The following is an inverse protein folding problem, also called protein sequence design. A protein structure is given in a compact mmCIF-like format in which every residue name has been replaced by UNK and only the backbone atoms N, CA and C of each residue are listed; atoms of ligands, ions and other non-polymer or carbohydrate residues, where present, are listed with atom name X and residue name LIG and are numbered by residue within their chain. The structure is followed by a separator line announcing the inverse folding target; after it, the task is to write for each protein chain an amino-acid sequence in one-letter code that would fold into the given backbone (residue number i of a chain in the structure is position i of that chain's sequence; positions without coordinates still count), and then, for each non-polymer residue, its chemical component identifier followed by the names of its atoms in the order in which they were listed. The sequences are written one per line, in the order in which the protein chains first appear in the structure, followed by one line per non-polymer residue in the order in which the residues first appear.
data_IF_440997235898
#
_entry.id   IF_440997235898
#
_cell.length_a   1.000
_cell.length_b   1.000
_cell.length_c   1.000
_cell.angle_alpha   90.00
_cell.angle_beta   90.00
_cell.angle_gamma   90.00
#
_symmetry.space_group_name_H-M   'P 1'
#
loop_
_entity.id
_entity.type
_entity.pdbx_description
1 polymer ?
#
# COMPACT_ATOMS: atom_id res chain seq x y z
N UNK A 1 12.69 36.42 12.46
CA UNK A 1 12.17 37.24 13.28
C UNK A 1 12.66 38.85 13.70
N UNK A 2 13.22 39.56 13.30
CA UNK A 2 14.20 40.39 13.92
C UNK A 2 13.44 40.82 15.13
N UNK A 3 12.00 40.60 15.62
CA UNK A 3 11.26 40.97 16.89
C UNK A 3 10.54 40.16 17.42
N UNK A 4 11.29 39.03 17.38
CA UNK A 4 11.15 37.62 18.34
C UNK A 4 12.11 37.86 19.31
N UNK A 5 13.94 38.18 18.81
CA UNK A 5 14.77 38.21 19.60
C UNK A 5 15.41 39.46 20.59
N UNK A 6 14.76 40.70 20.45
CA UNK A 6 15.14 41.51 21.20
C UNK A 6 14.15 41.93 22.36
N UNK A 7 14.83 41.59 23.20
CA UNK A 7 14.08 41.63 24.70
C UNK A 7 13.73 42.41 25.17
N UNK A 8 14.15 43.72 24.53
CA UNK A 8 14.33 44.78 24.96
C UNK A 8 13.21 46.16 24.68
N UNK A 9 11.77 45.64 24.14
CA UNK A 9 10.88 45.96 23.57
C UNK A 9 9.46 45.42 24.46
N UNK A 10 8.85 46.57 25.23
CA UNK A 10 7.22 46.41 25.94
C UNK A 10 6.83 45.32 25.08
N UNK A 11 5.85 44.24 25.23
CA UNK A 11 4.94 43.41 25.34
C UNK A 11 4.02 44.35 24.60
N UNK A 12 3.31 45.41 25.39
CA UNK A 12 2.05 46.07 24.85
C UNK A 12 2.64 46.97 23.94
N UNK A 13 3.88 47.33 23.31
CA UNK A 13 4.04 48.09 22.26
C UNK A 13 3.92 47.61 20.85
N UNK A 14 4.03 46.49 21.17
CA UNK A 14 4.48 44.75 19.99
C UNK A 14 3.22 44.38 20.02
N UNK A 15 2.29 44.76 20.58
CA UNK A 15 0.92 43.86 20.63
C UNK A 15 0.15 45.00 20.11
N UNK A 16 0.08 46.81 20.67
CA UNK A 16 -0.21 47.64 19.61
C UNK A 16 0.18 47.61 18.69
N UNK A 17 1.51 47.76 18.21
CA UNK A 17 1.33 47.99 16.19
C UNK A 17 1.18 46.70 15.91
N UNK A 18 1.05 45.20 16.13
CA UNK A 18 -0.05 44.25 15.64
C UNK A 18 -1.18 45.45 15.18
N UNK A 19 -2.30 45.84 15.87
CA UNK A 19 -3.31 45.95 16.21
C UNK A 19 -3.93 47.51 15.48
N UNK A 20 -2.24 47.91 15.38
CA UNK A 20 -2.46 49.35 14.54
C UNK A 20 -2.39 49.18 12.55
N UNK A 21 -2.07 47.96 12.63
CA UNK A 21 -2.13 47.73 10.78
C UNK A 21 -3.71 47.62 10.72
N UNK A 22 -3.93 48.89 9.99
CA UNK A 22 -4.90 49.17 9.79
C UNK A 22 -5.93 48.29 8.59
N UNK A 23 -7.32 47.78 9.18
CA UNK A 23 -8.09 46.97 8.65
C UNK A 23 -8.83 47.65 7.61
N UNK A 24 -7.93 48.93 6.68
CA UNK A 24 -8.94 49.55 5.88
C UNK A 24 -8.79 49.03 4.17
N UNK A 25 -7.45 48.15 4.19
CA UNK A 25 -6.63 47.32 2.84
C UNK A 25 -7.81 46.35 2.81
N UNK A 26 -8.38 45.19 3.70
CA UNK A 26 -8.99 43.91 3.69
C UNK A 26 -10.41 44.36 3.31
N UNK A 27 -10.84 44.28 2.22
CA UNK A 27 -12.01 43.98 1.71
C UNK A 27 -12.72 42.35 2.21
N UNK A 28 -13.98 43.03 2.94
CA UNK A 28 -14.67 41.62 3.15
C UNK A 28 -14.54 40.43 3.73
N UNK A 29 -13.94 40.80 4.46
CA UNK A 29 -13.38 39.36 5.44
C UNK A 29 -14.57 39.45 6.76
N UNK A 30 -15.18 38.21 7.16
CA UNK A 30 -15.65 37.91 8.51
C UNK A 30 -14.63 38.29 9.64
N UNK A 31 -13.43 38.54 9.66
CA UNK A 31 -12.37 38.06 11.07
C UNK A 31 -10.91 38.87 10.24
N UNK A 32 -11.12 40.39 10.02
CA UNK A 32 -9.83 41.05 9.11
C UNK A 32 -9.05 41.73 10.33
N UNK A 33 -9.27 41.08 11.39
CA UNK A 33 -7.93 41.17 12.49
C UNK A 33 -7.10 39.83 12.39
N UNK A 34 -7.73 38.87 12.33
CA UNK A 34 -7.36 37.68 12.66
C UNK A 34 -6.78 37.12 11.18
N UNK A 35 -7.22 37.77 10.00
CA UNK A 35 -6.53 37.36 8.57
C UNK A 35 -5.53 38.21 8.19
N UNK A 36 -4.97 39.31 9.07
CA UNK A 36 -3.90 40.38 8.97
C UNK A 36 -2.94 39.38 9.90
N UNK A 37 -3.32 38.50 11.34
CA UNK A 37 -2.94 37.55 12.14
C UNK A 37 -2.17 36.67 10.97
N UNK A 38 -2.74 35.89 10.30
CA UNK A 38 -2.30 34.76 9.24
C UNK A 38 -1.36 35.14 8.57
N UNK A 39 -1.66 36.80 8.32
CA UNK A 39 -0.68 37.06 7.09
C UNK A 39 0.87 37.46 7.45
N UNK A 40 0.29 37.77 8.77
CA UNK A 40 1.89 38.00 9.71
C UNK A 40 2.28 37.11 9.61
N UNK A 41 1.57 35.59 10.05
CA UNK A 41 2.56 34.16 10.25
C UNK A 41 3.03 34.04 9.20
N UNK A 42 2.37 34.14 8.02
CA UNK A 42 3.38 33.27 6.69
C UNK A 42 3.92 34.02 5.61
N UNK A 43 4.33 35.56 6.07
CA UNK A 43 4.88 36.24 5.65
C UNK A 43 6.40 35.92 6.17
N UNK A 44 6.13 35.14 7.62
CA UNK A 44 7.69 35.23 8.31
C UNK A 44 7.81 33.58 7.64
N UNK A 45 7.13 32.79 6.94
CA UNK A 45 8.26 31.47 6.08
C UNK A 45 8.83 31.91 4.93
N UNK A 46 10.05 31.49 5.03
CA UNK A 46 10.67 31.63 3.85
C UNK A 46 9.98 30.04 2.98
N UNK A 47 10.75 29.73 1.80
CA UNK A 47 10.16 29.15 0.62
C UNK A 47 9.02 28.93 0.94
N UNK A 48 8.16 30.00 0.30
CA UNK A 48 6.78 29.85 0.26
C UNK A 48 6.32 28.75 -0.62
N UNK A 49 6.99 28.39 -1.83
CA UNK A 49 6.86 27.08 -3.07
C UNK A 49 6.54 26.36 -2.21
N UNK A 50 7.46 25.62 -1.69
CA UNK A 50 7.37 23.82 -0.50
C UNK A 50 6.32 24.37 0.57
N UNK A 51 6.57 25.46 1.32
CA UNK A 51 5.46 25.13 2.44
C UNK A 51 3.97 25.03 1.68
N UNK A 52 3.57 25.96 0.71
CA UNK A 52 2.23 25.98 -0.30
C UNK A 52 1.80 24.30 -0.48
N UNK A 53 3.22 23.60 -0.97
CA UNK A 53 2.51 22.34 -1.25
C UNK A 53 2.40 21.59 -0.23
N UNK A 54 2.56 21.47 0.68
CA UNK A 54 2.49 21.07 2.72
C UNK A 54 1.41 20.68 2.58
N UNK A 55 0.92 23.10 2.93
CA UNK A 55 -0.21 23.34 3.37
C UNK A 55 -1.56 22.93 2.18
N UNK A 56 -1.22 22.62 1.43
CA UNK A 56 -1.73 22.67 0.03
C UNK A 56 -2.55 20.83 0.26
N UNK A 57 -1.61 19.85 0.48
CA UNK A 57 -1.89 18.53 1.32
C UNK A 57 -2.52 18.66 2.44
N UNK A 58 -2.28 19.71 3.34
CA UNK A 58 -2.93 19.55 4.48
C UNK A 58 -4.33 19.73 4.34
N UNK A 59 -4.65 20.80 4.13
CA UNK A 59 -6.62 21.36 3.60
C UNK A 59 -6.71 20.61 2.98
N UNK A 60 -6.60 19.86 1.64
CA UNK A 60 -6.65 18.93 0.77
C UNK A 60 -7.32 17.41 1.29
N UNK A 61 -6.89 16.64 1.79
CA UNK A 61 -7.11 15.91 2.79
C UNK A 61 -8.64 15.51 3.43
N UNK A 62 -8.72 16.73 4.34
CA UNK A 62 -9.91 16.23 5.07
C UNK A 62 -10.77 16.73 4.02
N UNK A 63 -11.02 17.18 3.32
CA UNK A 63 -11.88 17.37 1.67
C UNK A 63 -11.84 16.51 0.66
N UNK A 64 -11.41 15.58 0.35
CA UNK A 64 -11.37 14.31 -0.57
C UNK A 64 -11.92 13.45 -0.39
N UNK A 65 -12.74 13.00 1.06
CA UNK A 65 -13.90 12.23 1.66
C UNK A 65 -12.90 11.00 1.40
N UNK A 66 -11.89 11.27 1.25
CA UNK A 66 -10.76 10.07 1.56
C UNK A 66 -11.95 8.56 2.92
N UNK A 67 -12.48 7.94 2.15
CA UNK A 67 -13.73 7.86 3.50
C UNK A 67 -12.73 6.50 4.10
N UNK A 68 -13.37 6.38 4.90
CA UNK A 68 -12.87 5.94 5.84
C UNK A 68 -12.84 4.29 5.87
N UNK A 69 -13.99 4.30 4.75
CA UNK A 69 -14.13 2.81 4.26
C UNK A 69 -13.43 1.81 3.66
N UNK A 70 -12.40 2.67 3.04
CA UNK A 70 -11.32 1.77 2.55
C UNK A 70 -10.07 1.43 3.09
N UNK A 71 -10.24 2.22 4.43
CA UNK A 71 -8.75 2.00 5.38
C UNK A 71 -9.27 1.38 7.21
N UNK A 72 -10.75 1.96 7.63
CA UNK A 72 -11.11 1.92 8.38
C UNK A 72 -12.21 1.09 8.71
N UNK A 73 -12.46 0.43 8.14
CA UNK A 73 -13.80 -0.67 8.06
C UNK A 73 -13.30 -2.07 8.43
N UNK A 74 -12.03 -1.88 8.88
CA UNK A 74 -11.51 -3.64 9.33
C UNK A 74 -10.69 -3.33 10.32
N UNK A 75 -10.68 -2.02 11.34
CA UNK A 75 -9.81 -1.95 12.58
C UNK A 75 -10.01 -1.30 13.59
N UNK A 76 -11.56 -1.09 13.71
CA UNK A 76 -11.97 -0.35 14.95
C UNK A 76 -11.60 -1.61 16.35
N UNK A 77 -11.38 -2.42 16.35
CA UNK A 77 -11.48 -3.05 17.29
C UNK A 77 -10.16 -4.03 17.65
N UNK A 78 -8.95 -3.45 17.14
CA UNK A 78 -7.56 -3.78 17.56
C UNK A 78 -6.61 -3.03 18.37
N UNK A 79 -6.39 -2.73 19.62
CA UNK A 79 -5.36 -1.77 20.31
C UNK A 79 -3.72 -2.62 19.78
N UNK A 80 -3.22 -2.08 18.35
CA UNK A 80 -2.00 -2.34 18.47
C UNK A 80 -1.11 -1.65 19.61
N UNK A 81 -0.40 -2.74 20.39
CA UNK A 81 0.67 -1.66 21.05
C UNK A 81 2.51 -1.94 20.63
N UNK A 82 2.57 -1.97 19.44
CA UNK A 82 3.75 -2.47 18.76
C UNK A 82 4.48 -1.27 18.46
N UNK A 83 5.84 -0.52 18.67
CA UNK A 83 6.44 0.52 18.60
C UNK A 83 7.30 0.33 17.14
N UNK A 84 6.48 -0.40 16.05
CA UNK A 84 7.53 -0.59 14.96
C UNK A 84 7.39 0.07 13.51
N UNK A 85 7.86 1.12 13.05
CA UNK A 85 7.79 1.96 11.95
C UNK A 85 6.97 1.44 10.70
N UNK A 86 5.93 1.89 10.37
CA UNK A 86 4.72 1.48 9.37
C UNK A 86 3.92 2.69 8.98
N UNK A 87 4.06 2.57 7.95
CA UNK A 87 3.23 3.23 7.17
C UNK A 87 1.78 2.88 7.35
N UNK A 88 1.49 1.78 7.48
CA UNK A 88 0.34 1.18 7.65
C UNK A 88 -0.90 1.55 7.93
N UNK A 89 -1.12 2.35 8.44
CA UNK A 89 -2.58 3.57 8.09
C UNK A 89 -1.92 4.87 8.22
N UNK A 90 -1.15 5.16 7.48
CA UNK A 90 -0.24 6.45 7.49
C UNK A 90 -1.79 7.42 7.71
N UNK A 91 -2.05 8.32 8.81
CA UNK A 91 -3.00 9.08 9.09
C UNK A 91 -2.72 10.29 8.21
N UNK A 92 -4.16 10.47 7.40
CA UNK A 92 -4.17 11.23 6.56
C UNK A 92 -3.64 12.56 6.97
N UNK A 93 -2.12 13.05 6.51
CA UNK A 93 -1.47 14.47 6.92
C UNK A 93 -0.64 13.87 8.39
N UNK A 94 -0.08 13.06 8.31
CA UNK A 94 1.38 12.78 9.16
C UNK A 94 2.56 13.50 8.27
N UNK A 95 3.52 13.96 8.88
CA UNK A 95 4.83 14.86 8.42
C UNK A 95 5.55 13.54 7.61
N UNK A 96 5.38 12.11 7.54
CA UNK A 96 6.29 11.88 7.41
C UNK A 96 5.28 11.29 5.81
N UNK A 97 4.29 11.06 5.85
CA UNK A 97 3.22 10.91 5.17
C UNK A 97 3.22 11.52 3.87
N UNK A 98 3.28 13.29 4.15
CA UNK A 98 3.15 14.56 3.14
C UNK A 98 5.00 14.19 2.52
N UNK A 99 6.07 14.01 3.69
CA UNK A 99 7.11 14.19 2.90
C UNK A 99 7.45 12.71 1.60
N UNK A 100 7.07 11.92 1.53
CA UNK A 100 6.36 11.17 0.83
C UNK A 100 5.65 11.14 -0.36
N UNK A 101 4.88 11.78 -0.10
CA UNK A 101 3.79 12.64 -1.00
C UNK A 101 3.97 13.23 -1.90
N UNK A 102 5.29 14.33 -1.29
CA UNK A 102 5.72 14.90 -2.03
C UNK A 102 7.20 15.02 -2.81
N UNK A 103 7.90 13.76 -2.17
CA UNK A 103 8.91 13.35 -2.74
C UNK A 103 10.11 14.29 -1.93
N UNK A 104 9.85 14.47 -0.54
CA UNK A 104 10.89 15.71 -0.02
C UNK A 104 11.42 15.02 0.77
N UNK A 105 12.70 15.21 1.26
CA UNK A 105 13.70 14.28 2.40
C UNK A 105 12.77 14.33 3.76
N UNK A 106 12.63 13.22 4.45
CA UNK A 106 11.89 13.04 6.02
C UNK A 106 12.68 14.05 6.48
N UNK A 107 11.71 14.83 8.02
CA UNK A 107 11.91 16.10 8.51
C UNK A 107 12.15 17.65 8.04
N UNK A 108 11.67 17.73 6.43
CA UNK A 108 12.14 18.76 5.84
C UNK A 108 10.27 19.40 6.36
N UNK A 109 9.28 18.30 5.78
CA UNK A 109 8.20 19.29 6.36
C UNK A 109 7.94 19.42 7.90
N UNK A 110 8.40 19.31 9.02
CA UNK A 110 8.74 19.86 10.36
C UNK A 110 9.20 21.21 10.28
N UNK A 111 10.32 21.54 9.64
CA UNK A 111 11.11 22.51 9.31
C UNK A 111 10.42 23.61 8.49
N UNK A 112 9.22 22.80 7.65
CA UNK A 112 8.48 24.18 6.57
C UNK A 112 7.67 24.52 7.74
N UNK A 113 6.88 23.51 8.64
CA UNK A 113 6.05 23.61 9.46
C UNK A 113 5.87 24.83 10.61
N UNK A 114 7.67 24.32 11.54
CA UNK A 114 7.98 25.24 12.62
C UNK A 114 7.56 26.74 12.86
N UNK A 115 7.38 27.63 11.70
CA UNK A 115 7.01 29.22 12.27
C UNK A 115 5.19 28.84 11.92
N UNK A 116 4.37 27.82 12.13
CA UNK A 116 3.21 27.50 11.95
C UNK A 116 2.49 27.06 13.11
N UNK A 117 3.74 26.73 13.73
CA UNK A 117 2.55 26.43 15.31
C UNK A 117 1.97 27.15 15.78
N UNK A 118 1.86 28.51 16.12
CA UNK A 118 0.52 29.30 16.21
C UNK A 118 -0.86 29.02 15.72
N UNK A 119 -0.81 28.36 14.45
CA UNK A 119 -1.84 28.00 13.87
C UNK A 119 -2.07 26.42 13.56
N UNK A 120 -1.08 25.74 13.77
CA UNK A 120 -1.05 24.37 13.34
C UNK A 120 -0.45 23.32 14.65
N UNK A 121 -1.07 22.63 15.03
CA UNK A 121 -0.74 21.44 15.73
C UNK A 121 -0.10 20.74 14.84
N UNK A 122 1.80 20.58 15.24
CA UNK A 122 2.56 19.72 14.39
C UNK A 122 2.99 18.90 15.76
N UNK A 123 2.27 17.57 15.61
CA UNK A 123 3.01 16.76 16.69
C UNK A 123 4.37 16.43 16.89
N UNK A 124 5.48 15.79 17.61
CA UNK A 124 6.43 15.24 17.92
C UNK A 124 6.94 14.35 17.17
N UNK A 125 6.07 13.49 16.95
CA UNK A 125 6.13 11.99 16.09
C UNK A 125 5.94 12.57 14.70
N UNK A 126 6.73 12.06 14.19
CA UNK A 126 6.44 12.34 12.38
C UNK A 126 5.55 11.01 11.77
N UNK A 127 4.80 9.77 12.64
CA UNK A 127 3.82 9.23 12.26
C UNK A 127 2.37 9.83 13.14
N UNK A 128 2.55 10.76 13.62
CA UNK A 128 1.37 11.51 14.46
C UNK A 128 0.31 12.61 12.83
N UNK A 129 -0.85 12.94 13.44
CA UNK A 129 -1.75 13.80 12.55
C UNK A 129 -1.06 15.24 12.72
N UNK A 130 -1.02 15.78 11.98
CA UNK A 130 -0.78 17.61 11.75
C UNK A 130 -2.37 17.90 11.94
N UNK A 131 -2.63 18.89 12.79
CA UNK A 131 -4.42 19.10 12.68
C UNK A 131 -3.90 20.62 12.42
N UNK A 132 -5.14 21.20 11.90
CA UNK A 132 -5.34 22.54 11.81
C UNK A 132 -6.23 23.04 12.97
N UNK A 133 -5.92 23.73 14.14
CA UNK A 133 -6.71 23.64 15.35
C UNK A 133 -7.95 24.31 15.30
N UNK A 134 -8.23 25.26 13.99
CA UNK A 134 -9.11 26.41 13.97
C UNK A 134 -9.66 26.63 12.25
N UNK A 135 -10.61 26.08 12.09
CA UNK A 135 -11.46 26.16 10.50
C UNK A 135 -11.57 27.87 9.92
N UNK A 136 -11.20 28.80 10.61
CA UNK A 136 -10.55 30.01 10.19
C UNK A 136 -9.28 30.04 9.11
N UNK A 137 -8.56 29.29 9.10
CA UNK A 137 -7.38 29.18 8.91
C UNK A 137 -7.26 28.78 7.51
N UNK A 138 -7.76 27.15 7.77
CA UNK A 138 -8.09 26.18 6.40
C UNK A 138 -9.02 27.37 5.30
N UNK A 139 -10.16 28.31 6.12
CA UNK A 139 -10.98 29.33 5.28
C UNK A 139 -10.16 30.31 4.78
N UNK A 140 -9.16 30.77 4.90
CA UNK A 140 -8.25 31.49 5.53
C UNK A 140 -7.55 31.72 3.86
N UNK A 141 -6.84 30.20 3.81
CA UNK A 141 -6.07 29.82 3.02
C UNK A 141 -6.44 29.40 1.97
N UNK A 142 -7.96 29.05 1.66
CA UNK A 142 -8.60 28.05 1.00
C UNK A 142 -9.29 29.50 0.01
N UNK A 143 -9.50 30.98 0.86
CA UNK A 143 -9.82 31.73 -0.28
C UNK A 143 -9.06 33.29 -0.83
N UNK A 144 -9.08 33.41 -1.78
CA UNK A 144 -7.94 33.60 -2.75
C UNK A 144 -8.01 35.52 -2.09
N UNK A 145 -9.06 36.14 -2.15
CA UNK A 145 -9.30 37.58 -1.79
C UNK A 145 -8.87 37.72 -0.42
N UNK A 146 -9.01 36.74 0.41
CA UNK A 146 -8.63 36.42 2.05
C UNK A 146 -7.31 36.62 2.39
N UNK A 147 -6.63 35.65 1.32
CA UNK A 147 -5.43 35.23 1.79
C UNK A 147 -4.20 35.64 0.61
N UNK A 148 -4.55 35.99 -0.99
CA UNK A 148 -4.34 36.95 -1.96
C UNK A 148 -2.48 35.65 -2.02
N UNK A 149 -1.65 36.38 -2.33
CA UNK A 149 -0.24 35.51 -2.04
C UNK A 149 0.09 34.58 -1.35
N UNK A 150 -0.75 34.34 -0.05
CA UNK A 150 -0.92 33.49 0.45
C UNK A 150 -1.99 32.31 0.20
N UNK A 151 -2.64 32.58 -0.35
CA UNK A 151 -3.53 31.35 -1.56
C UNK A 151 -2.88 30.25 -1.57
N UNK A 152 -3.29 28.97 -0.98
CA UNK A 152 -3.32 27.68 -1.45
C UNK A 152 -4.28 26.77 -1.48
N UNK A 153 -4.47 26.10 -3.05
CA UNK A 153 -4.95 25.64 -3.80
C UNK A 153 -5.39 24.47 -3.06
N UNK A 154 -6.04 23.21 -3.70
CA UNK A 154 -6.53 22.21 -3.44
C UNK A 154 -6.38 21.25 -4.02
N UNK A 155 -5.62 20.00 -4.40
CA UNK A 155 -5.67 18.91 -5.08
C UNK A 155 -7.09 18.38 -5.81
N UNK A 156 -7.22 18.50 -6.71
CA UNK A 156 -8.16 17.31 -7.36
C UNK A 156 -8.15 16.10 -6.44
N UNK A 157 -8.93 15.82 -6.40
CA UNK A 157 -9.24 13.95 -6.02
C UNK A 157 -8.21 13.02 -7.08
N UNK A 158 -8.48 13.14 -7.90
CA UNK A 158 -7.64 12.55 -9.53
C UNK A 158 -5.87 13.01 -8.95
N UNK A 159 -5.34 14.50 -8.91
CA UNK A 159 -3.98 14.63 -8.71
C UNK A 159 -3.78 14.28 -7.02
N UNK A 160 -4.38 14.18 -6.23
CA UNK A 160 -4.07 13.46 -4.83
C UNK A 160 -3.75 12.10 -5.39
N UNK A 161 -4.83 11.56 -5.78
CA UNK A 161 -4.75 10.24 -6.18
C UNK A 161 -3.77 9.78 -6.93
N UNK A 162 -3.20 10.65 -7.93
CA UNK A 162 -2.04 10.42 -8.70
C UNK A 162 -0.32 10.04 -7.43
N UNK A 163 -0.52 11.44 -6.94
CA UNK A 163 0.59 11.37 -5.88
C UNK A 163 0.67 10.30 -4.66
N UNK A 164 -0.56 9.94 -4.38
CA UNK A 164 -0.52 8.37 -3.33
C UNK A 164 0.11 7.33 -4.23
N UNK A 165 -0.46 6.95 -5.29
CA UNK A 165 -0.08 6.13 -6.45
C UNK A 165 1.39 6.20 -6.55
N UNK A 166 1.77 7.58 -6.91
CA UNK A 166 3.19 7.62 -6.89
C UNK A 166 3.92 7.38 -5.77
N UNK A 167 3.81 7.73 -4.53
CA UNK A 167 4.73 7.45 -3.23
C UNK A 167 4.82 6.31 -3.01
N UNK A 168 3.21 4.99 -3.03
CA UNK A 168 3.33 3.74 -3.01
C UNK A 168 4.33 3.00 -4.01
N UNK A 169 4.35 3.49 -5.02
CA UNK A 169 5.12 3.02 -6.22
C UNK A 169 6.80 3.20 -5.67
N UNK A 170 7.26 4.32 -5.76
CA UNK A 170 8.23 4.55 -4.83
C UNK A 170 8.79 3.62 -3.93
N UNK A 171 8.01 3.95 -2.90
CA UNK A 171 8.33 2.78 -1.53
C UNK A 171 8.27 1.57 -1.92
N UNK A 172 7.72 0.98 -2.70
CA UNK A 172 7.50 -0.48 -3.54
C UNK A 172 9.00 -0.50 -4.06
N UNK A 173 9.35 0.26 -4.88
CA UNK A 173 10.98 0.44 -5.84
C UNK A 173 11.54 0.67 -5.01
N UNK A 174 11.99 1.26 -3.99
CA UNK A 174 12.71 1.26 -2.65
C UNK A 174 13.53 -0.12 -2.15
N UNK A 175 12.42 -0.06 -1.70
CA UNK A 175 12.52 -1.43 -1.14
C UNK A 175 12.67 -2.92 -2.08
N UNK A 176 12.51 -3.04 -3.28
CA UNK A 176 12.56 -4.08 -4.42
C UNK A 176 13.89 -3.57 -4.49
N UNK A 177 14.87 -2.49 -4.44
CA UNK A 177 16.44 -3.01 -4.79
C UNK A 177 17.20 -3.49 -3.30
N UNK A 178 16.44 -3.70 -2.86
CA UNK A 178 16.91 -4.54 -1.22
C UNK A 178 16.85 -6.10 -1.60
N UNK A 179 15.65 -6.12 -2.70
CA UNK A 179 15.25 -7.35 -2.70
C UNK A 179 16.20 -8.63 -3.64
N UNK A 180 16.58 -9.77 -3.10
CA UNK A 180 17.54 -10.91 -3.55
C UNK A 180 17.61 -10.89 -4.98
N UNK A 181 16.90 -10.38 -5.69
CA UNK A 181 17.04 -11.25 -7.25
C UNK A 181 17.75 -9.37 -7.93
N UNK A 182 18.29 -8.76 -7.40
CA UNK A 182 19.06 -7.94 -7.77
C UNK A 182 20.46 -7.83 -6.93
N UNK A 183 20.61 -8.73 -6.24
CA UNK A 183 22.36 -8.77 -5.37
C UNK A 183 22.96 -10.46 -5.59
N UNK A 184 23.94 -9.53 -6.13
CA UNK A 184 24.55 -11.11 -6.49
C UNK A 184 25.50 -11.50 -5.12
N UNK A 185 24.83 -12.34 -4.89
CA UNK A 185 25.91 -13.75 -4.08
C UNK A 185 26.19 -13.27 -2.55
N UNK A 186 24.95 -14.44 -1.59
CA UNK A 186 25.98 -15.24 -0.39
C UNK A 186 25.21 -14.56 0.59
N UNK A 187 24.49 -13.34 1.02
CA UNK A 187 23.57 -13.48 2.50
C UNK A 187 22.43 -12.44 2.47
N UNK A 188 21.09 -13.96 2.82
CA UNK A 188 19.82 -13.58 2.66
C UNK A 188 19.60 -12.38 3.36
N UNK A 189 19.10 -11.48 3.15
CA UNK A 189 19.18 -10.14 4.08
C UNK A 189 18.05 -9.82 5.17
N UNK A 190 18.40 -9.72 6.27
CA UNK A 190 17.94 -9.97 7.78
C UNK A 190 16.13 -9.46 7.36
N UNK A 191 14.93 -10.94 8.00
CA UNK A 191 13.85 -10.69 7.83
C UNK A 191 13.16 -9.62 8.14
N UNK A 192 13.86 -8.70 9.09
CA UNK A 192 13.00 -7.47 10.05
C UNK A 192 12.70 -6.06 8.97
N UNK A 193 13.85 -5.97 7.82
CA UNK A 193 13.68 -5.20 6.77
C UNK A 193 12.80 -5.44 5.60
N UNK A 194 12.56 -6.42 5.42
CA UNK A 194 11.59 -6.67 4.53
C UNK A 194 10.09 -6.91 5.08
N UNK A 195 9.96 -6.84 6.23
CA UNK A 195 8.39 -6.74 7.09
C UNK A 195 7.86 -5.39 6.56
N UNK A 196 8.83 -4.71 6.21
CA UNK A 196 8.21 -3.03 5.98
C UNK A 196 6.65 -2.54 4.91
N UNK A 197 7.43 -3.49 3.75
CA UNK A 197 6.40 -3.63 2.59
C UNK A 197 5.46 -4.63 2.38
N UNK A 198 5.35 -5.20 4.01
CA UNK A 198 4.04 -6.44 3.68
C UNK A 198 3.33 -5.61 4.67
N UNK A 199 3.53 -4.91 5.95
CA UNK A 199 2.38 -4.44 6.59
C UNK A 199 1.27 -3.54 6.04
N UNK A 200 1.67 -2.99 4.97
CA UNK A 200 0.67 -1.82 4.52
C UNK A 200 -0.33 -2.75 3.43
N UNK A 201 -1.73 -2.85 3.84
CA UNK A 201 -2.73 -3.28 3.27
C UNK A 201 -2.84 -2.26 1.90
N UNK A 202 -2.33 -0.71 2.17
CA UNK A 202 -2.62 0.23 1.24
C UNK A 202 -1.87 -0.35 -0.50
N UNK A 203 -0.86 -1.27 -0.04
CA UNK A 203 0.13 -1.07 -1.54
C UNK A 203 -0.86 -1.85 -2.65
N UNK A 204 -1.41 -2.42 -1.78
CA UNK A 204 -2.75 -3.75 -3.17
C UNK A 204 -3.43 -2.58 -3.25
N UNK A 205 -3.92 -1.73 -3.01
CA UNK A 205 -4.90 -0.79 -3.80
C UNK A 205 -4.34 0.19 -4.71
N UNK A 206 -2.95 0.37 -4.81
CA UNK A 206 -2.37 0.97 -5.96
C UNK A 206 -2.88 1.01 -7.42
N UNK A 207 -2.89 -0.24 -7.19
CA UNK A 207 -3.41 -0.61 -8.74
C UNK A 207 -4.64 -0.20 -9.51
N UNK A 208 -5.63 -0.42 -7.85
CA UNK A 208 -6.78 0.47 -8.54
C UNK A 208 -7.03 2.18 -8.44
N UNK A 209 -6.23 2.32 -7.56
CA UNK A 209 -6.32 3.94 -7.73
C UNK A 209 -5.51 4.52 -8.90
N UNK A 210 -4.48 3.49 -9.77
CA UNK A 210 -3.81 3.67 -11.05
C UNK A 210 -4.93 3.67 -11.94
N UNK A 211 -5.58 2.69 -12.00
CA UNK A 211 -6.67 2.18 -13.45
C UNK A 211 -7.69 3.46 -13.57
N UNK A 212 -8.15 3.77 -12.19
CA UNK A 212 -9.23 4.77 -11.98
C UNK A 212 -8.53 6.37 -12.78
N UNK A 213 -7.41 6.32 -12.31
CA UNK A 213 -7.28 7.74 -13.44
C UNK A 213 -7.38 8.20 -14.42
N UNK A 214 -7.73 9.12 -14.58
CA UNK A 214 -8.57 9.63 -16.35
C UNK A 214 -7.01 10.19 -16.75
N UNK A 215 -6.34 10.56 -16.44
CA UNK A 215 -5.25 11.73 -16.56
C UNK A 215 -4.02 11.08 -15.66
N UNK A 216 -2.91 10.04 -15.75
CA UNK A 216 -1.82 10.01 -15.03
C UNK A 216 -0.74 11.33 -15.03
N UNK A 217 -0.21 11.28 -14.24
CA UNK A 217 0.97 11.99 -14.59
C UNK A 217 2.47 11.32 -14.64
N UNK A 218 3.57 11.98 -15.76
CA UNK A 218 4.92 11.82 -16.75
C UNK A 218 5.15 11.12 -15.39
N UNK A 219 5.32 11.85 -13.63
CA UNK A 219 6.35 10.87 -12.72
C UNK A 219 5.33 9.24 -12.72
N UNK A 220 4.32 9.79 -12.43
CA UNK A 220 3.53 8.43 -12.32
C UNK A 220 3.79 7.02 -13.42
N UNK A 221 3.38 7.70 -14.56
CA UNK A 221 4.13 6.46 -15.84
C UNK A 221 5.45 6.44 -15.54
N UNK A 222 6.47 7.13 -15.23
CA UNK A 222 8.12 6.55 -14.67
C UNK A 222 7.90 5.95 -13.92
N UNK A 223 7.08 5.79 -12.30
CA UNK A 223 7.24 5.13 -11.43
C UNK A 223 6.48 3.46 -11.93
N UNK A 224 5.78 3.40 -12.55
CA UNK A 224 4.97 2.34 -13.30
C UNK A 224 6.18 1.64 -13.84
N UNK A 225 7.32 2.12 -14.99
CA UNK A 225 7.64 1.41 -15.73
C UNK A 225 9.08 0.95 -14.64
N UNK A 226 9.55 1.97 -13.89
CA UNK A 226 10.95 1.10 -12.50
C UNK A 226 9.76 0.01 -12.08
N UNK A 227 8.05 -0.14 -11.47
CA UNK A 227 7.90 -1.02 -10.72
C UNK A 227 8.39 -2.50 -11.37
N UNK A 228 8.44 -3.16 -9.90
CA UNK A 228 8.70 -4.75 -9.76
C UNK A 228 8.10 -5.78 -9.58
N UNK A 229 7.07 -6.62 -9.94
CA UNK A 229 6.52 -7.61 -9.64
C UNK A 229 6.66 -8.77 -8.72
N UNK A 230 8.42 -9.24 -8.74
CA UNK A 230 8.84 -10.22 -8.24
C UNK A 230 8.62 -10.06 -6.40
N UNK A 231 9.56 -8.96 -6.65
CA UNK A 231 9.38 -8.56 -4.86
C UNK A 231 8.35 -8.09 -4.19
N UNK A 232 7.47 -7.04 -4.69
CA UNK A 232 5.83 -7.19 -4.40
C UNK A 232 5.27 -7.97 -3.98
N UNK A 233 5.14 -9.69 -4.95
CA UNK A 233 4.64 -11.02 -4.41
C UNK A 233 5.29 -11.17 -3.92
N UNK A 234 6.09 -11.49 -3.79
CA UNK A 234 6.92 -12.05 -2.29
C UNK A 234 6.44 -11.59 -0.95
N UNK A 235 6.59 -10.10 -1.12
CA UNK A 235 6.44 -9.40 -0.04
C UNK A 235 5.27 -9.56 0.29
N UNK A 236 4.01 -9.59 -0.23
CA UNK A 236 2.61 -9.92 -0.01
C UNK A 236 2.27 -11.56 0.30
N UNK A 237 3.07 -12.47 0.03
CA UNK A 237 2.58 -13.75 0.17
C UNK A 237 3.42 -13.17 1.71
N UNK A 238 4.26 -13.01 2.74
CA UNK A 238 4.69 -12.71 3.62
C UNK A 238 4.03 -12.56 4.78
N UNK A 239 2.85 -11.53 4.21
CA UNK A 239 1.97 -11.12 5.31
C UNK A 239 1.40 -11.92 6.12
N UNK A 240 2.01 -11.59 7.40
CA UNK A 240 0.75 -12.48 8.67
C UNK A 240 -0.31 -12.14 8.95
N UNK A 241 -0.77 -10.79 8.35
CA UNK A 241 -2.46 -10.98 8.85
C UNK A 241 -3.09 -11.18 7.04
N UNK A 242 -2.68 -12.09 6.16
CA UNK A 242 -2.75 -12.13 4.59
C UNK A 242 -4.59 -12.88 5.11
N UNK A 243 -5.18 -13.33 6.11
CA UNK A 243 -6.64 -13.94 5.95
C UNK A 243 -7.53 -12.13 5.52
N UNK A 244 -6.68 -10.79 6.06
CA UNK A 244 -7.45 -9.89 5.54
C UNK A 244 -6.82 -9.72 4.54
N UNK A 245 -6.20 -9.54 3.56
CA UNK A 245 -5.39 -9.40 2.36
C UNK A 245 -5.17 -10.50 1.35
N UNK A 246 -5.60 -12.05 1.70
CA UNK A 246 -5.71 -12.87 1.13
C UNK A 246 -6.67 -12.76 -0.17
N UNK A 247 -7.85 -11.75 -0.50
CA UNK A 247 -8.59 -12.15 -1.77
C UNK A 247 -8.04 -10.74 -2.60
N UNK A 248 -7.37 -10.05 -2.19
CA UNK A 248 -6.60 -8.91 -2.85
C UNK A 248 -5.51 -9.73 -3.86
N UNK A 249 -4.63 -10.77 -3.05
CA UNK A 249 -3.54 -10.73 -4.01
C UNK A 249 -4.19 -12.06 -4.71
N UNK A 250 -5.47 -12.73 -4.82
CA UNK A 250 -5.94 -13.54 -5.65
C UNK A 250 -6.43 -12.49 -6.63
N UNK A 251 -7.19 -11.55 -6.31
CA UNK A 251 -7.75 -10.26 -7.20
C UNK A 251 -6.75 -9.88 -8.21
N UNK A 252 -5.17 -9.76 -7.69
CA UNK A 252 -4.03 -9.31 -8.29
C UNK A 252 -4.07 -10.06 -9.62
N UNK A 253 -3.68 -11.51 -9.23
CA UNK A 253 -3.48 -12.19 -9.98
C UNK A 253 -4.64 -13.40 -11.14
N UNK A 254 -5.49 -13.09 -10.58
CA UNK A 254 -6.72 -13.02 -11.58
C UNK A 254 -6.90 -12.76 -12.97
N UNK A 255 -7.44 -13.65 -13.55
CA UNK A 255 -7.59 -12.58 -15.39
C UNK A 255 -8.38 -11.49 -15.60
N UNK A 256 -9.13 -11.01 -14.94
CA UNK A 256 -9.93 -9.86 -14.04
C UNK A 256 -9.18 -8.89 -13.28
N UNK A 257 -8.31 -9.20 -12.38
CA UNK A 257 -7.23 -8.35 -11.77
C UNK A 257 -7.15 -6.68 -11.63
N UNK A 258 -6.83 -6.27 -10.71
CA UNK A 258 -6.43 -4.88 -10.52
C UNK A 258 -5.25 -4.70 -11.63
N UNK A 259 -4.51 -5.24 -12.00
CA UNK A 259 -2.76 -5.73 -12.54
C UNK A 259 -3.44 -5.92 -14.54
N UNK A 260 -4.12 -6.59 -14.72
CA UNK A 260 -4.97 -7.09 -15.98
C UNK A 260 -5.73 -5.61 -16.13
N UNK A 261 -6.33 -5.21 -15.44
CA UNK A 261 -6.92 -3.53 -15.54
C UNK A 261 -6.35 -2.52 -15.76
N UNK A 262 -4.97 -2.83 -15.12
CA UNK A 262 -4.00 -1.46 -15.17
C UNK A 262 -3.19 -1.62 -16.48
N UNK A 263 -3.13 -3.10 -17.03
CA UNK A 263 -2.26 -3.23 -18.12
C UNK A 263 -3.43 -2.67 -19.40
N UNK A 264 -4.70 -3.21 -19.54
CA UNK A 264 -5.37 -3.04 -20.40
C UNK A 264 -5.88 -1.60 -20.50
N UNK A 265 -6.18 -0.44 -19.02
CA UNK A 265 -6.20 0.52 -19.25
C UNK A 265 -4.76 1.31 -19.62
N UNK A 266 -3.69 0.79 -19.48
CA UNK A 266 -2.12 1.93 -19.96
C UNK A 266 -2.12 0.96 -21.59
N UNK A 267 -2.74 0.30 -21.83
CA UNK A 267 -2.39 -0.27 -23.46
C UNK A 267 -3.64 0.93 -24.27
N UNK A 268 -4.79 1.24 -23.67
CA UNK A 268 -5.71 1.84 -24.25
C UNK A 268 -5.58 3.51 -24.41
N UNK A 269 -4.81 3.76 -23.45
CA UNK A 269 -4.80 5.53 -22.86
C UNK A 269 -3.81 6.40 -23.53
N UNK A 270 -2.74 5.74 -23.78
CA UNK A 270 -1.20 6.22 -23.76
C UNK A 270 -0.43 5.90 -25.39
N UNK A 271 0.07 6.98 -25.97
CA UNK A 271 0.92 6.77 -27.15
C UNK A 271 2.59 6.36 -26.17
N UNK A 272 2.39 6.98 -25.03
CA UNK A 272 3.82 6.74 -24.45
C UNK A 272 3.19 6.24 -23.44
N UNK A 273 2.86 4.95 -23.79
CA UNK A 273 2.66 3.67 -22.96
C UNK A 273 3.97 3.04 -22.25
N UNK A 274 3.90 3.11 -20.50
CA UNK A 274 4.45 2.24 -19.86
C UNK A 274 5.06 0.64 -20.11
N UNK A 275 5.55 0.77 -21.45
CA UNK A 275 6.07 -0.65 -21.90
C UNK A 275 6.59 -1.60 -21.48
N UNK A 276 7.94 -1.14 -20.05
CA UNK A 276 8.57 -1.26 -19.40
C UNK A 276 7.83 -2.45 -18.49
N UNK A 277 6.21 -1.35 -17.96
CA UNK A 277 5.30 -2.17 -16.87
C UNK A 277 4.65 -3.09 -17.34
N UNK A 278 4.63 -2.59 -18.94
CA UNK A 278 3.50 -4.16 -19.56
C UNK A 278 4.35 -5.42 -19.66
N UNK A 279 5.72 -4.85 -20.83
CA UNK A 279 6.17 -6.34 -20.65
C UNK A 279 6.36 -7.18 -19.72
N UNK A 280 6.95 -6.38 -18.17
CA UNK A 280 7.07 -7.13 -17.03
C UNK A 280 5.91 -8.10 -16.38
N UNK A 281 4.93 -7.33 -16.49
CA UNK A 281 3.50 -7.98 -15.84
C UNK A 281 3.25 -9.23 -16.95
N UNK A 282 3.28 -8.55 -18.00
CA UNK A 282 2.77 -9.79 -19.40
C UNK A 282 3.96 -11.23 -19.22
N UNK A 283 4.80 -10.95 -18.74
CA UNK A 283 5.96 -11.90 -18.89
C UNK A 283 6.01 -12.84 -17.20
N UNK A 284 5.39 -11.32 -15.90
CA UNK A 284 5.10 -12.09 -15.06
C UNK A 284 4.40 -13.17 -14.48
N UNK A 285 2.75 -12.81 -15.39
CA UNK A 285 1.57 -13.51 -15.25
C UNK A 285 1.57 -15.29 -15.77
N UNK A 286 2.02 -14.89 -16.98
CA UNK A 286 1.99 -17.18 -17.21
C UNK A 286 2.60 -17.19 -16.91
N UNK A 287 4.02 -17.23 -16.11
CA UNK A 287 4.84 -18.12 -15.12
C UNK A 287 5.79 -17.43 -14.09
N UNK A 288 6.16 -17.60 -13.11
CA UNK A 288 7.31 -17.41 -12.51
C UNK A 288 7.53 -18.59 -11.59
N UNK A 289 9.18 -18.57 -11.00
CA UNK A 289 9.31 -19.88 -10.22
C UNK A 289 9.22 -19.01 -8.57
N UNK A 290 9.21 -20.02 -8.13
CA UNK A 290 9.26 -19.89 -6.61
C UNK A 290 10.34 -20.68 -5.94
N UNK A 291 11.04 -20.19 -5.25
CA UNK A 291 12.21 -20.95 -4.11
C UNK A 291 11.49 -20.67 -2.65
N UNK A 292 11.36 -21.80 -2.04
CA UNK A 292 11.31 -22.00 -0.61
C UNK A 292 12.58 -22.08 -0.38
N UNK A 293 12.89 -21.68 1.27
CA UNK A 293 13.90 -21.96 2.24
C UNK A 293 14.18 -23.32 2.64
N UNK A 294 13.01 -23.94 2.55
CA UNK A 294 12.33 -25.04 3.20
C UNK A 294 12.48 -26.59 2.90
N UNK A 295 12.89 -27.39 3.73
CA UNK A 295 13.06 -28.83 2.54
C UNK A 295 11.78 -29.39 3.00
N UNK A 296 10.57 -28.83 3.23
CA UNK A 296 9.16 -29.25 2.75
C UNK A 296 8.43 -28.59 1.84
N UNK A 297 9.11 -28.95 0.90
CA UNK A 297 8.29 -28.40 -0.86
C UNK A 297 7.07 -28.66 -1.17
N UNK A 298 6.47 -29.64 -0.83
CA UNK A 298 5.11 -29.79 -1.07
C UNK A 298 4.33 -29.16 -0.11
N UNK A 299 4.77 -28.64 1.11
CA UNK A 299 3.68 -28.25 2.06
C UNK A 299 3.56 -26.48 1.94
N UNK A 300 4.98 -25.90 0.99
CA UNK A 300 5.31 -24.60 0.29
C UNK A 300 4.21 -24.78 -0.94
N UNK A 301 4.33 -25.73 -1.78
CA UNK A 301 3.88 -25.64 -2.64
C UNK A 301 1.99 -25.53 -2.79
N UNK A 302 1.45 -26.43 -1.67
CA UNK A 302 -0.01 -26.42 -1.19
C UNK A 302 -0.25 -25.01 -0.90
N UNK A 303 0.74 -24.56 0.46
CA UNK A 303 0.18 -23.37 0.81
C UNK A 303 0.86 -22.06 -0.18
N UNK A 304 0.99 -21.94 -1.11
CA UNK A 304 1.38 -21.10 -1.99
C UNK A 304 -0.05 -21.00 -2.76
N UNK A 305 0.05 -22.02 -3.63
CA UNK A 305 -1.94 -22.30 -4.26
C UNK A 305 -2.83 -21.88 -3.29
N UNK A 306 -3.04 -22.56 -1.93
CA UNK A 306 -4.09 -22.01 -0.97
C UNK A 306 -3.64 -20.03 -0.90
N UNK A 307 -2.80 -19.60 -1.35
CA UNK A 307 -2.21 -18.28 -1.11
C UNK A 307 -2.60 -17.33 -2.24
N UNK A 308 -2.44 -18.57 -3.16
CA UNK A 308 -2.46 -17.47 -4.45
C UNK A 308 -3.84 -18.07 -5.51
N UNK A 309 -4.97 -19.05 -5.48
CA UNK A 309 -6.08 -19.26 -5.65
C UNK A 309 -7.27 -19.38 -5.22
N UNK A 310 -7.16 -19.54 -3.99
CA UNK A 310 -8.33 -20.07 -3.15
C UNK A 310 -8.81 -18.59 -2.41
N UNK A 311 -9.46 -18.19 -3.38
CA UNK A 311 -10.22 -16.59 -3.19
C UNK A 311 -11.05 -17.16 -1.83
N UNK A 312 -12.18 -17.69 -1.74
CA UNK A 312 -13.16 -17.95 -0.43
C UNK A 312 -12.48 -18.68 0.64
N UNK A 313 -12.56 -17.79 2.01
CA UNK A 313 -12.16 -18.33 3.46
C UNK A 313 -12.77 -20.22 3.42
N UNK A 314 -13.65 -20.26 2.62
CA UNK A 314 -14.51 -21.77 3.07
C UNK A 314 -13.89 -22.75 1.92
N UNK A 315 -13.57 -22.43 0.85
CA UNK A 315 -12.40 -23.34 0.15
C UNK A 315 -11.27 -23.43 0.52
N UNK A 316 -11.01 -22.59 1.36
CA UNK A 316 -9.42 -22.72 1.89
C UNK A 316 -9.48 -23.66 3.33
N UNK A 317 -10.34 -23.19 3.91
CA UNK A 317 -11.19 -24.54 4.87
C UNK A 317 -11.01 -25.96 4.63
N UNK A 318 -11.84 -26.04 3.70
CA UNK A 318 -11.85 -27.31 2.62
C UNK A 318 -10.92 -27.97 1.80
N UNK A 319 -9.97 -26.71 1.18
CA UNK A 319 -8.55 -27.20 0.89
C UNK A 319 -7.59 -27.53 1.60
N UNK A 320 -7.72 -26.96 2.90
CA UNK A 320 -6.92 -27.36 4.27
C UNK A 320 -7.18 -28.78 4.83
N UNK A 321 -7.97 -29.02 5.12
CA UNK A 321 -8.95 -29.93 5.19
C UNK A 321 -8.71 -31.31 4.57
N UNK A 322 -9.17 -31.23 3.02
CA UNK A 322 -8.60 -32.27 2.35
C UNK A 322 -7.23 -32.84 2.20
N UNK A 323 -6.32 -31.64 2.56
CA UNK A 323 -4.69 -31.92 2.57
C UNK A 323 -4.08 -32.09 3.68
N UNK A 324 -4.88 -32.09 4.91
CA UNK A 324 -4.67 -32.17 6.19
C UNK A 324 -3.78 -30.72 6.78
N UNK A 325 -3.81 -29.96 6.06
CA UNK A 325 -2.62 -28.69 6.48
C UNK A 325 -3.33 -28.06 7.68
N UNK A 326 -3.80 -28.41 8.41
CA UNK A 326 -4.80 -27.41 9.75
C UNK A 326 -3.45 -27.26 10.75
N UNK A 327 -2.30 -27.89 11.09
CA UNK A 327 -1.29 -27.31 11.44
C UNK A 327 0.08 -27.09 10.52
N UNK A 328 0.05 -26.96 9.04
CA UNK A 328 1.13 -25.98 8.45
C UNK A 328 1.01 -24.57 8.41
N UNK A 329 1.31 -24.17 9.68
CA UNK A 329 2.63 -23.19 9.85
C UNK A 329 3.58 -23.11 8.99
N UNK A 330 3.75 -22.48 7.76
CA UNK A 330 4.99 -22.72 7.48
C UNK A 330 5.76 -21.71 8.47
N UNK A 331 6.98 -22.46 8.79
CA UNK A 331 7.58 -21.93 10.17
C UNK A 331 8.22 -20.50 9.72
N UNK A 332 7.76 -19.09 10.37
CA UNK A 332 7.87 -17.68 10.15
C UNK A 332 9.34 -17.46 9.25
N UNK A 333 10.13 -18.44 9.54
CA UNK A 333 11.94 -18.63 9.21
C UNK A 333 11.72 -18.84 7.83
N UNK A 334 10.52 -19.25 7.14
CA UNK A 334 10.76 -19.65 5.74
C UNK A 334 10.99 -18.88 4.86
N UNK A 335 11.41 -18.28 4.07
CA UNK A 335 11.37 -17.69 3.12
C UNK A 335 11.04 -17.92 1.87
N UNK A 336 10.19 -17.27 1.25
CA UNK A 336 9.23 -17.50 -0.09
C UNK A 336 9.89 -16.29 -1.40
N UNK A 337 10.96 -16.86 -2.19
CA UNK A 337 11.59 -15.97 -3.06
C UNK A 337 10.58 -15.94 -4.63
N UNK A 338 10.31 -15.26 -5.02
CA UNK A 338 9.82 -15.06 -6.72
C UNK A 338 10.83 -14.72 -7.58
N UNK A 339 10.72 -15.34 -8.40
CA UNK A 339 12.10 -15.13 -9.39
C UNK A 339 11.63 -15.29 -10.73
N UNK A 340 11.76 -14.46 -11.59
CA UNK A 340 11.70 -14.39 -13.35
C UNK A 340 11.91 -15.59 -13.90
N UNK A 341 10.77 -15.98 -14.53
CA UNK A 341 11.21 -17.67 -15.09
C UNK A 341 12.15 -17.47 -16.36
N UNK A 342 12.66 -16.40 -16.55
CA UNK A 342 13.98 -16.91 -17.72
C UNK A 342 15.07 -16.60 -16.79
N UNK A 343 15.35 -16.42 -15.79
CA UNK A 343 16.57 -16.87 -14.99
C UNK A 343 16.72 -18.54 -14.45
N UNK A 344 17.45 -18.76 -14.20
CA UNK A 344 18.54 -20.11 -13.86
C UNK A 344 18.32 -19.88 -12.22
N UNK A 345 17.67 -20.67 -11.65
CA UNK A 345 17.49 -20.54 -9.87
C UNK A 345 19.17 -21.30 -9.85
N UNK A 346 19.50 -20.74 -8.52
CA UNK A 346 20.62 -21.60 -7.56
C UNK A 346 20.34 -22.94 -7.71
N UNK A 347 21.46 -24.16 -8.16
CA UNK A 347 21.33 -25.64 -7.82
C UNK A 347 20.82 -25.93 -6.86
N UNK A 348 20.86 -25.05 -5.27
CA UNK A 348 20.49 -25.96 -4.28
C UNK A 348 18.70 -25.35 -4.04
N UNK A 349 18.07 -24.28 -5.13
CA UNK A 349 16.76 -24.16 -5.04
C UNK A 349 15.70 -25.07 -5.63
N UNK A 350 14.70 -24.89 -5.45
CA UNK A 350 13.49 -25.99 -6.28
C UNK A 350 13.18 -25.16 -6.65
N UNK A 351 12.29 -25.28 -8.02
CA UNK A 351 12.04 -24.58 -8.68
C UNK A 351 10.29 -24.98 -8.67
N UNK A 352 9.31 -24.51 -8.50
CA UNK A 352 7.75 -24.62 -8.29
C UNK A 352 7.52 -23.27 -9.67
N UNK A 353 7.12 -24.30 -10.91
CA UNK A 353 6.43 -23.36 -12.06
C UNK A 353 5.11 -23.40 -11.68
N UNK A 354 4.20 -21.87 -11.22
CA UNK A 354 3.26 -21.89 -11.24
C UNK A 354 2.57 -21.16 -12.80
N UNK A 355 1.58 -21.87 -13.43
CA UNK A 355 0.80 -21.29 -14.66
C UNK A 355 -0.65 -20.54 -14.19
N UNK A 356 -1.16 -19.98 -14.71
CA UNK A 356 -2.68 -19.77 -14.90
C UNK A 356 -3.65 -20.70 -14.69
N UNK A 357 -3.15 -21.54 -16.26
CA UNK A 357 -3.72 -23.07 -16.40
C UNK A 357 -4.27 -23.60 -15.38
N UNK A 358 -3.10 -24.29 -14.53
CA UNK A 358 -3.61 -24.74 -13.25
C UNK A 358 -3.85 -24.07 -11.91
N UNK A 359 -3.93 -22.60 -12.18
CA UNK A 359 -4.69 -22.37 -11.34
C UNK A 359 -6.66 -22.32 -11.42
N UNK A 360 -6.70 -21.97 -12.87
CA UNK A 360 -7.99 -22.32 -13.19
C UNK A 360 -8.28 -23.59 -13.45
N UNK A 361 -7.80 -24.38 -12.75
CA UNK A 361 -7.97 -26.22 -13.19
C UNK A 361 -8.65 -26.11 -11.37
N UNK A 362 -8.09 -25.59 -10.86
CA UNK A 362 -7.84 -25.57 -9.04
C UNK A 362 -8.92 -24.72 -9.05
N UNK A 363 -9.23 -23.77 -9.10
CA UNK A 363 -10.48 -22.73 -9.21
C UNK A 363 -11.59 -23.63 -8.81
N UNK A 364 -11.52 -24.09 -10.50
CA UNK A 364 -12.66 -24.26 -11.14
C UNK A 364 -13.47 -25.97 -10.50
N UNK A 365 -12.18 -26.41 -9.91
CA UNK A 365 -12.47 -28.22 -9.12
C UNK A 365 -13.14 -27.28 -8.08
N UNK A 366 -12.55 -26.72 -7.64
CA UNK A 366 -13.01 -26.09 -5.89
C UNK A 366 -14.36 -25.33 -5.86
N UNK A 367 -15.00 -24.89 -7.35
CA UNK A 367 -16.35 -24.16 -7.93
C UNK A 367 -17.06 -25.56 -7.84
N UNK A 368 -16.59 -26.26 -8.29
CA UNK A 368 -17.48 -27.18 -8.54
C UNK A 368 -17.36 -27.89 -7.66
N UNK A 369 -16.91 -28.39 -6.60
CA UNK A 369 -17.17 -28.82 -5.00
C UNK A 369 -17.83 -27.75 -4.38
N UNK A 370 -17.78 -26.57 -4.63
CA UNK A 370 -18.74 -25.94 -3.63
C UNK A 370 -20.02 -26.17 -3.99
N UNK A 371 -19.86 -25.93 -5.58
CA UNK A 371 -21.37 -26.14 -6.28
C UNK A 371 -22.54 -27.41 -5.48
N UNK A 372 -21.77 -28.37 -5.18
CA UNK A 372 -22.44 -29.36 -5.12
C UNK A 372 -22.75 -29.42 -3.44
N UNK A 373 -21.65 -28.58 -2.18
CA UNK A 373 -21.97 -27.87 -1.52
C UNK A 373 -23.49 -27.45 -1.20
N UNK A 374 -23.13 -26.14 -1.40
CA UNK A 374 -24.53 -25.25 -2.23
C UNK A 374 -25.98 -25.71 -2.50
N UNK A 375 -25.96 -26.72 -2.93
CA UNK A 375 -27.34 -27.32 -3.18
C UNK A 375 -27.81 -27.94 -1.96
N UNK A 376 -28.01 -27.67 -1.07
CA UNK A 376 -28.74 -28.25 0.62
C UNK A 376 -28.94 -29.90 0.37
N UNK A 377 -28.49 -30.49 1.29
CA UNK A 377 -28.89 -31.28 2.21
C UNK A 377 -28.14 -31.17 3.81
N UNK A 378 -29.01 -31.68 5.05
CA UNK A 378 -27.78 -31.74 6.11
C UNK A 378 -26.99 -32.93 5.96
N UNK A 379 -27.85 -33.88 5.52
CA UNK A 379 -26.96 -34.97 4.64
C UNK A 379 -25.30 -34.82 4.31
N UNK A 380 -25.32 -34.05 3.39
CA UNK A 380 -23.92 -33.22 2.92
C UNK A 380 -22.91 -32.51 3.79
N UNK A 381 -23.19 -32.47 5.41
CA UNK A 381 -22.44 -32.48 6.16
C UNK A 381 -21.66 -33.76 6.46
N UNK A 382 -22.60 -34.55 6.69
CA UNK A 382 -22.16 -35.79 7.26
C UNK A 382 -21.31 -36.89 6.24
N UNK A 383 -22.33 -36.68 4.78
CA UNK A 383 -21.28 -37.47 4.03
C UNK A 383 -20.07 -36.64 3.71
N UNK A 384 -20.35 -35.55 4.15
CA UNK A 384 -18.75 -34.23 3.56
C UNK A 384 -17.81 -34.65 5.00
N UNK A 385 -18.30 -34.84 6.06
CA UNK A 385 -17.55 -35.78 7.03
C UNK A 385 -17.06 -36.87 6.54
N UNK A 386 -17.56 -37.89 6.27
CA UNK A 386 -17.18 -39.36 5.88
C UNK A 386 -16.50 -39.82 4.41
N UNK A 387 -17.03 -38.97 3.05
CA UNK A 387 -16.27 -38.32 1.74
C UNK A 387 -15.27 -37.29 2.47
N UNK A 388 -14.76 -36.78 3.29
CA UNK A 388 -13.52 -36.02 3.68
C UNK A 388 -12.79 -37.20 4.83
N UNK A 389 -13.10 -37.54 5.17
CA UNK A 389 -12.91 -39.13 5.72
C UNK A 389 -11.78 -39.94 5.11
N UNK A 390 -12.73 -40.25 4.35
CA UNK A 390 -12.63 -41.20 2.87
C UNK A 390 -11.84 -41.10 1.69
N UNK A 391 -11.32 -39.74 1.67
CA UNK A 391 -10.98 -39.45 0.36
C UNK A 391 -9.89 -38.40 1.53
N UNK A 392 -9.83 -37.75 2.50
CA UNK A 392 -9.10 -37.68 3.38
C UNK A 392 -7.39 -39.23 3.30
N UNK A 393 -8.22 -40.61 3.19
CA UNK A 393 -7.64 -41.47 3.79
C UNK A 393 -6.82 -42.13 2.22
N UNK A 394 -8.10 -42.16 1.40
CA UNK A 394 -7.37 -42.71 0.06
C UNK A 394 -6.77 -41.47 -1.37
N UNK A 395 -7.79 -40.22 -1.00
CA UNK A 395 -6.95 -38.69 -1.43
C UNK A 395 -6.00 -37.81 -0.71
N UNK A 396 -5.57 -38.19 0.38
CA UNK A 396 -3.93 -38.06 0.97
C UNK A 396 -3.22 -39.23 0.93
N UNK A 397 -3.61 -40.13 0.10
CA UNK A 397 -2.41 -41.06 -0.36
C UNK A 397 -2.66 -40.85 -1.24
N UNK A 398 -3.53 -40.40 -2.60
CA UNK A 398 -3.20 -40.45 -3.84
C UNK A 398 -2.64 -39.09 -4.43
N UNK A 399 -3.13 -38.15 -3.71
CA UNK A 399 -2.39 -36.60 -3.88
C UNK A 399 -1.60 -36.64 -3.36
N UNK A 400 -1.24 -37.19 -1.99
CA UNK A 400 0.27 -37.35 -1.64
C UNK A 400 1.68 -38.18 -2.48
N UNK A 401 0.52 -39.65 -3.33
CA UNK A 401 1.37 -40.14 -4.44
C UNK A 401 1.56 -39.36 -6.18
N UNK A 402 0.20 -38.10 -6.16
CA UNK A 402 0.50 -37.54 -7.61
C UNK A 402 1.13 -36.62 -7.19
N UNK A 403 1.70 -35.80 -5.88
CA UNK A 403 2.53 -34.89 -5.88
C UNK A 403 3.88 -35.56 -5.21
N UNK A 404 4.19 -36.01 -4.69
CA UNK A 404 4.82 -36.93 -4.32
C UNK A 404 5.81 -37.65 -6.39
N UNK A 405 4.79 -38.29 -7.08
CA UNK A 405 5.16 -38.33 -8.42
C UNK A 405 5.58 -37.50 -9.39
N UNK A 406 4.80 -36.30 -9.30
CA UNK A 406 5.14 -35.11 -10.30
C UNK A 406 6.42 -34.49 -9.57
N UNK A 407 6.60 -34.21 -8.23
CA UNK A 407 7.64 -33.52 -7.68
C UNK A 407 9.06 -34.04 -7.92
N UNK A 408 9.22 -35.32 -8.09
CA UNK A 408 9.98 -36.39 -8.51
C UNK A 408 10.12 -36.38 -9.70
N UNK A 409 9.22 -35.73 -10.67
CA UNK A 409 9.53 -35.84 -12.10
C UNK A 409 10.33 -34.49 -12.21
N UNK A 410 10.03 -33.51 -11.90
CA UNK A 410 10.60 -32.08 -11.80
C UNK A 410 11.60 -31.69 -10.90
N UNK A 411 12.36 -32.93 -10.51
CA UNK A 411 13.61 -32.34 -9.98
C UNK A 411 14.84 -33.05 -10.59
N UNK A 412 14.78 -33.23 -12.23
CA UNK A 412 16.17 -33.50 -13.09
C UNK A 412 16.22 -32.08 -13.69
#
# INVERSE_FOLDING_TARGET
MKYLESDDNDPEDRLEDILHIRADDLPESPYPDLDLLYYQILKMCPNWGELCKVLCLIVTIPNVGFSETIFLSQNRKRKFQSPTETLSAALPCSPECIAALLGIKPGKVRSLLIKLHAVLEVPDDDKDVIRIPHASFSEFLLNPQRSREHHVGQYTKSEYYDLVAQAFLHAISVHSQEYWCHVDNSSIPPRDEWCFISTDASLLHVFDIVWSLALPSSKLLTALNEFDPYPFVAAALHLPNAKTYRWKLDGILRRKGPWIKTIQWAKSRFPRVPQTFIKKLETFMPAFYIVPASSKLWEMEVYIEERLYISSGYQRNLWSEILGLHDCRINQDSFIFIVPADRQPFPSWHKITITSEKADVVDQSLNSLLSLVNHEHPIINDILDDVCNAICKDTKKSVRKFFKTKVMSTTL
#
